data_IF_323167101553
#
_entry.id   IF_323167101553
#
_cell.length_a   1.000
_cell.length_b   1.000
_cell.length_c   1.000
_cell.angle_alpha   90.00
_cell.angle_beta   90.00
_cell.angle_gamma   90.00
#
_symmetry.space_group_name_H-M   'P 1'
#
loop_
_entity.id
_entity.type
_entity.pdbx_description
1 polymer ?
#
# COMPACT_ATOMS: atom_id res chain seq x y z
N UNK A 1 24.88 23.69 -13.87
CA UNK A 1 24.45 22.88 -12.55
C UNK A 1 23.25 23.39 -13.00
N UNK A 2 22.68 22.70 -14.05
CA UNK A 2 20.63 23.05 -14.55
C UNK A 2 20.02 21.82 -15.01
N UNK A 3 20.29 21.05 -14.07
CA UNK A 3 19.44 19.52 -14.57
C UNK A 3 18.27 18.55 -13.38
N UNK A 4 18.55 20.00 -12.26
CA UNK A 4 17.60 19.60 -10.89
C UNK A 4 15.97 19.95 -10.96
N UNK A 5 15.70 20.48 -12.40
CA UNK A 5 14.51 20.38 -12.43
C UNK A 5 14.02 19.26 -13.73
N UNK A 6 13.21 18.47 -13.26
CA UNK A 6 13.12 17.53 -14.58
C UNK A 6 11.89 17.99 -15.27
N UNK A 7 12.23 17.87 -16.52
CA UNK A 7 11.34 18.20 -17.73
C UNK A 7 10.00 17.57 -17.73
N UNK A 8 8.99 18.33 -16.81
CA UNK A 8 7.69 17.31 -17.15
C UNK A 8 7.08 16.66 -18.13
N UNK A 9 7.55 17.52 -19.89
CA UNK A 9 7.42 17.05 -20.59
C UNK A 9 7.55 15.62 -21.07
N UNK A 10 8.73 15.10 -20.62
CA UNK A 10 9.46 13.92 -20.93
C UNK A 10 8.12 12.85 -20.53
N UNK A 11 8.36 11.52 -21.30
CA UNK A 11 7.25 10.67 -21.08
C UNK A 11 7.92 9.88 -19.69
N UNK A 12 9.18 9.57 -19.85
CA UNK A 12 9.63 8.44 -18.27
C UNK A 12 9.02 9.93 -17.00
N UNK A 13 9.55 10.77 -17.20
CA UNK A 13 8.99 11.90 -15.24
C UNK A 13 7.23 11.59 -15.36
N UNK A 14 6.54 11.91 -16.57
CA UNK A 14 4.91 11.70 -16.38
C UNK A 14 4.80 10.52 -15.88
N UNK A 15 5.21 9.36 -16.39
CA UNK A 15 4.94 7.95 -16.20
C UNK A 15 5.65 8.04 -14.46
N UNK A 16 6.86 8.38 -14.10
CA UNK A 16 7.05 8.74 -12.67
C UNK A 16 5.93 9.27 -11.82
N UNK A 17 5.83 10.11 -12.44
CA UNK A 17 4.90 11.08 -11.26
C UNK A 17 3.64 10.37 -11.41
N UNK A 18 2.94 9.66 -12.76
CA UNK A 18 1.85 9.24 -12.77
C UNK A 18 1.90 7.95 -11.58
N UNK A 19 2.80 7.19 -11.31
CA UNK A 19 3.25 5.94 -10.71
C UNK A 19 3.17 6.79 -8.95
N UNK A 20 3.75 7.43 -8.78
CA UNK A 20 3.49 7.89 -7.39
C UNK A 20 2.31 8.42 -7.00
N UNK A 21 1.94 9.36 -7.52
CA UNK A 21 0.27 9.89 -7.89
C UNK A 21 -0.36 8.07 -7.33
N UNK A 22 -0.62 7.34 -8.00
CA UNK A 22 -1.36 6.35 -8.02
C UNK A 22 -0.68 5.34 -6.82
N UNK A 23 0.32 5.47 -6.63
CA UNK A 23 0.71 4.56 -5.12
C UNK A 23 0.51 5.26 -3.85
N UNK A 24 0.44 6.47 -4.15
CA UNK A 24 0.20 7.60 -3.03
C UNK A 24 -1.67 7.26 -2.38
N UNK A 25 -2.38 7.32 -3.89
CA UNK A 25 -3.63 7.26 -3.77
C UNK A 25 -4.11 6.20 -3.44
N UNK A 26 -3.31 4.99 -3.96
CA UNK A 26 -3.29 3.49 -3.19
C UNK A 26 -3.44 3.14 -1.59
N UNK A 27 -2.01 3.65 -1.26
CA UNK A 27 -1.69 3.36 0.11
C UNK A 27 -2.59 4.44 0.69
N UNK A 28 -3.42 5.29 0.85
CA UNK A 28 -4.55 6.07 1.48
C UNK A 28 -6.09 5.01 1.30
N UNK A 29 -6.34 5.25 0.00
CA UNK A 29 -7.35 4.94 -0.08
C UNK A 29 -7.85 3.28 -0.17
N UNK A 30 -7.09 1.93 -0.42
CA UNK A 30 -6.94 0.65 -0.31
C UNK A 30 -7.40 0.64 1.40
N UNK A 31 -6.92 1.13 2.84
CA UNK A 31 -7.09 1.00 3.74
C UNK A 31 -8.55 1.78 4.39
N UNK A 32 -8.35 3.25 4.12
CA UNK A 32 -9.81 3.59 4.35
C UNK A 32 -10.90 2.86 3.87
N UNK A 33 -10.66 3.19 2.34
CA UNK A 33 -11.93 2.48 1.77
C UNK A 33 -12.25 0.66 2.54
N UNK A 34 -11.31 -0.36 2.70
CA UNK A 34 -11.58 -1.29 3.81
C UNK A 34 -12.14 -0.80 5.12
N UNK A 35 -11.56 -0.24 5.71
CA UNK A 35 -12.74 0.43 6.65
C UNK A 35 -13.97 1.08 6.62
N UNK A 36 -14.39 1.49 5.93
CA UNK A 36 -15.72 1.83 5.13
C UNK A 36 -16.06 0.59 4.77
N UNK A 37 -15.89 -0.03 3.89
CA UNK A 37 -16.58 -1.36 3.65
C UNK A 37 -16.61 -2.42 4.23
N UNK A 38 -15.81 -2.56 5.14
CA UNK A 38 -15.92 -3.53 5.85
C UNK A 38 -17.17 -3.10 7.18
N UNK A 39 -16.91 -1.73 7.40
CA UNK A 39 -17.72 -1.20 8.69
C UNK A 39 -19.06 -1.52 8.58
N UNK A 40 -19.49 -1.52 6.90
CA UNK A 40 -20.77 -1.36 6.55
C UNK A 40 -21.59 -2.94 6.19
N UNK A 41 -20.75 -3.37 5.61
CA UNK A 41 -20.93 -4.50 4.48
C UNK A 41 -20.83 -5.88 5.77
N UNK A 42 -19.94 -5.85 6.72
CA UNK A 42 -19.50 -6.98 7.34
C UNK A 42 -20.26 -6.89 9.04
N UNK A 43 -19.82 -5.39 9.53
CA UNK A 43 -19.73 -5.67 11.17
C UNK A 43 -21.37 -4.71 10.75
N UNK A 44 -22.09 -4.32 10.52
CA UNK A 44 -23.08 -3.66 10.42
C UNK A 44 -24.24 -4.52 9.96
N UNK A 45 -23.96 -5.23 8.36
CA UNK A 45 -25.38 -5.92 8.03
C UNK A 45 -25.17 -7.30 8.36
N UNK A 46 -24.57 -8.11 8.40
CA UNK A 46 -23.89 -9.07 8.35
C UNK A 46 -23.78 -10.05 9.88
N UNK A 47 -23.28 -9.08 11.10
CA UNK A 47 -23.22 -9.60 12.77
C UNK A 47 -24.12 -8.53 13.38
N UNK A 48 -24.91 -7.76 12.97
CA UNK A 48 -25.66 -6.71 13.39
C UNK A 48 -25.15 -5.88 14.88
N UNK A 49 -23.93 -5.49 14.95
CA UNK A 49 -23.30 -4.76 15.73
C UNK A 49 -23.31 -3.75 15.91
N UNK A 50 -23.41 -2.93 17.26
CA UNK A 50 -24.25 -1.48 17.49
C UNK A 50 -22.81 -0.62 16.92
N UNK A 51 -23.36 0.80 16.72
CA UNK A 51 -22.22 1.39 15.83
C UNK A 51 -20.86 1.79 16.24
N UNK A 52 -20.92 1.94 17.76
CA UNK A 52 -19.81 2.21 19.08
C UNK A 52 -18.89 0.84 18.28
N UNK A 53 -19.41 -0.24 18.89
CA UNK A 53 -18.81 -1.43 18.59
C UNK A 53 -18.58 -2.08 17.48
N UNK A 54 -19.02 -1.77 16.52
CA UNK A 54 -18.98 -2.07 14.75
C UNK A 54 -17.81 -1.39 14.81
N UNK A 55 -17.76 -0.06 14.70
CA UNK A 55 -16.64 0.83 14.61
C UNK A 55 -15.40 0.39 15.29
N UNK A 56 -15.00 0.18 16.31
CA UNK A 56 -13.59 -0.60 16.85
C UNK A 56 -13.42 -1.79 16.58
N UNK A 57 -14.27 -2.85 15.96
CA UNK A 57 -13.41 -4.22 15.56
C UNK A 57 -13.03 -3.54 14.19
N UNK A 58 -13.70 -2.90 13.46
CA UNK A 58 -13.51 -2.38 12.01
C UNK A 58 -12.37 -1.45 11.82
N UNK A 59 -12.28 -0.91 13.13
CA UNK A 59 -10.86 -0.04 12.98
C UNK A 59 -9.62 -1.32 13.53
N UNK A 60 -10.23 -1.91 13.97
CA UNK A 60 -9.20 -3.22 14.71
C UNK A 60 -8.96 -4.11 13.80
N UNK A 61 -9.32 -4.20 12.66
CA UNK A 61 -8.97 -5.41 11.43
C UNK A 61 -8.63 -4.49 10.68
N UNK A 62 -8.64 -3.28 10.09
CA UNK A 62 -8.11 -2.20 9.35
C UNK A 62 -6.72 -1.91 9.34
N UNK A 63 -6.43 -2.32 11.49
CA UNK A 63 -4.48 -1.89 11.17
C UNK A 63 -4.43 -3.28 11.52
N UNK A 64 -5.24 -4.22 11.57
CA UNK A 64 -4.33 -5.52 11.20
C UNK A 64 -3.98 -5.90 9.82
N UNK A 65 -4.75 -5.21 8.30
CA UNK A 65 -4.80 -5.21 7.59
C UNK A 65 -3.42 -4.33 6.99
N UNK A 66 -3.23 -3.75 7.69
CA UNK A 66 -2.48 -2.57 7.39
C UNK A 66 -0.99 -3.21 7.58
N UNK A 67 -0.63 -3.73 8.98
CA UNK A 67 0.47 -4.26 9.57
C UNK A 67 0.73 -5.33 8.79
N UNK A 68 0.19 -6.55 8.42
CA UNK A 68 -0.04 -7.83 7.47
C UNK A 68 0.84 -7.22 5.84
N UNK A 69 0.27 -5.87 5.46
CA UNK A 69 0.72 -5.44 4.29
C UNK A 69 2.67 -5.29 4.43
N UNK A 70 2.26 -4.07 5.68
CA UNK A 70 3.67 -3.50 6.24
C UNK A 70 4.79 -4.88 6.38
N UNK A 71 4.37 -5.64 7.13
CA UNK A 71 4.93 -7.11 6.99
C UNK A 71 5.68 -7.89 5.88
N UNK A 72 4.50 -7.91 5.08
CA UNK A 72 4.41 -8.46 3.71
C UNK A 72 5.72 -7.70 2.47
N UNK A 73 5.58 -6.30 2.27
CA UNK A 73 6.37 -5.10 1.70
C UNK A 73 7.71 -5.44 2.15
N UNK A 74 7.97 -5.38 3.58
CA UNK A 74 8.99 -6.28 4.00
C UNK A 74 9.57 -7.07 3.55
N UNK A 75 9.08 -8.24 4.20
CA UNK A 75 9.54 -9.77 3.44
C UNK A 75 9.73 -9.60 2.44
N UNK A 76 9.15 -9.13 1.02
CA UNK A 76 9.52 -8.85 -0.48
C UNK A 76 10.74 -8.22 -0.81
N UNK A 77 10.78 -7.14 -0.42
CA UNK A 77 11.84 -6.26 -0.08
C UNK A 77 13.38 -7.25 -0.23
N UNK A 78 12.88 -7.63 1.53
CA UNK A 78 14.13 -8.46 1.67
C UNK A 78 14.53 -9.81 0.24
N UNK A 79 13.28 -10.26 -0.25
CA UNK A 79 13.37 -10.99 -1.00
C UNK A 79 14.02 -10.66 -2.08
N UNK A 80 13.56 -9.53 -2.77
CA UNK A 80 14.25 -9.02 -4.09
C UNK A 80 15.57 -8.42 -3.88
N UNK A 81 16.56 -7.81 -2.75
CA UNK A 81 17.62 -7.93 -2.13
C UNK A 81 18.10 -8.98 -2.07
N UNK A 82 18.48 -10.60 -1.63
CA UNK A 82 18.79 -11.42 -1.34
C UNK A 82 18.72 -11.85 -3.06
N UNK A 83 17.45 -11.85 -3.64
CA UNK A 83 17.71 -12.29 -5.48
C UNK A 83 18.78 -11.56 -6.48
N UNK A 84 18.65 -9.86 -6.27
CA UNK A 84 19.53 -9.25 -6.97
C UNK A 84 21.10 -9.32 -6.37
N UNK A 85 21.42 -9.82 -4.98
CA UNK A 85 23.20 -10.32 -4.60
C UNK A 85 23.27 -12.10 -4.82
N UNK A 86 22.27 -12.56 -5.54
CA UNK A 86 22.31 -13.76 -6.62
C UNK A 86 22.82 -14.02 -8.03
N UNK A 87 22.22 -12.79 -8.29
CA UNK A 87 22.40 -12.98 -9.61
C UNK A 87 23.80 -12.42 -10.10
N UNK A 88 24.01 -11.18 -9.00
CA UNK A 88 25.70 -10.56 -8.80
C UNK A 88 26.61 -11.88 -9.00
N UNK A 89 26.44 -12.44 -8.42
CA UNK A 89 27.21 -14.01 -8.22
C UNK A 89 27.51 -14.31 -8.81
N UNK A 90 26.41 -14.94 -9.79
CA UNK A 90 26.70 -15.93 -10.68
C UNK A 90 26.76 -15.43 -12.10
N UNK A 91 27.22 -13.99 -12.16
CA UNK A 91 27.67 -13.32 -13.33
C UNK A 91 29.16 -12.95 -13.08
N UNK A 92 29.82 -13.32 -11.76
CA UNK A 92 31.16 -13.26 -11.27
C UNK A 92 31.97 -14.92 -11.86
#
# INVERSE_FOLDING_TARGET
MDQFVPNLRDESVQTAVKNLLIYSLTIISVPLGSMFFLKKYLFEDYFGFDDATSALYAGGVAASIVLFFMVLFVWIAYREEKRDAMLFKKDV
#
